data_IF_965992370457
#
_entry.id   IF_965992370457
#
_cell.length_a   1.000
_cell.length_b   1.000
_cell.length_c   1.000
_cell.angle_alpha   90.00
_cell.angle_beta   90.00
_cell.angle_gamma   90.00
#
_symmetry.space_group_name_H-M   'P 1'
#
loop_
_entity.id
_entity.type
_entity.pdbx_description
1 polymer ?
#
# COMPACT_ATOMS: atom_id res chain seq x y z
N UNK A 1 10.46 3.74 -4.24
CA UNK A 1 9.88 3.27 -4.19
C UNK A 1 10.08 2.46 -2.60
N UNK A 2 8.83 1.74 -2.23
CA UNK A 2 9.13 1.03 -1.36
C UNK A 2 8.68 0.03 -1.01
N UNK A 3 9.12 -1.20 -1.39
CA UNK A 3 9.09 -2.29 -2.03
C UNK A 3 10.72 -2.58 -2.05
N UNK A 4 11.40 -3.76 -1.99
CA UNK A 4 12.70 -4.30 -2.04
C UNK A 4 13.08 -5.72 -2.27
N UNK A 5 13.49 -6.41 -3.12
CA UNK A 5 14.03 -7.90 -2.81
C UNK A 5 15.82 -7.31 -2.14
N UNK A 6 16.05 -8.02 -1.26
CA UNK A 6 17.60 -8.14 -1.10
C UNK A 6 18.47 -9.07 -1.95
N UNK A 7 19.83 -8.77 -1.22
CA UNK A 7 20.66 -9.75 -2.61
C UNK A 7 20.46 -11.64 -1.75
N UNK A 8 19.72 -11.65 -0.37
CA UNK A 8 19.35 -13.20 -0.15
C UNK A 8 17.94 -13.52 -0.81
N UNK A 9 17.24 -12.54 -1.53
CA UNK A 9 16.16 -12.78 -2.47
C UNK A 9 15.06 -12.71 -0.95
N UNK A 10 15.13 -11.90 -0.42
CA UNK A 10 13.76 -11.54 0.75
C UNK A 10 13.16 -9.92 0.60
N UNK A 11 12.01 -10.25 1.10
CA UNK A 11 11.40 -8.89 0.41
C UNK A 11 11.21 -7.97 1.80
N UNK A 12 11.71 -6.84 1.44
CA UNK A 12 11.60 -5.64 2.43
C UNK A 12 11.46 -4.54 1.91
N UNK A 13 10.63 -3.65 3.40
CA UNK A 13 10.25 -2.34 3.37
C UNK A 13 11.12 -1.18 3.51
N UNK A 14 10.80 -0.33 2.67
CA UNK A 14 11.66 0.97 3.25
C UNK A 14 11.20 1.75 3.90
N UNK A 15 12.16 1.78 5.23
CA UNK A 15 11.98 2.78 6.50
C UNK A 15 12.51 3.91 6.21
N UNK A 16 11.22 4.73 6.42
CA UNK A 16 11.55 6.35 6.33
C UNK A 16 11.17 6.97 7.47
N UNK A 17 12.02 6.77 8.87
CA UNK A 17 11.73 7.18 9.52
C UNK A 17 11.51 8.93 9.63
N UNK A 18 10.72 9.58 9.65
CA UNK A 18 10.85 11.10 9.22
C UNK A 18 11.10 12.17 10.12
N UNK A 19 11.70 12.15 11.29
CA UNK A 19 12.83 12.48 12.04
C UNK A 19 14.23 11.65 11.68
N UNK A 20 14.77 10.87 11.15
CA UNK A 20 15.89 10.39 10.80
C UNK A 20 16.47 11.36 9.63
N UNK A 21 17.56 12.43 9.72
CA UNK A 21 18.07 12.80 8.81
C UNK A 21 18.24 11.67 7.43
N UNK A 22 18.06 12.49 6.43
CA UNK A 22 17.55 11.52 4.96
C UNK A 22 18.31 11.16 4.26
N UNK A 23 19.76 11.32 4.95
CA UNK A 23 20.55 10.54 4.43
C UNK A 23 20.97 8.98 4.83
N UNK A 24 20.19 8.56 5.64
CA UNK A 24 20.15 6.97 5.45
C UNK A 24 18.64 6.58 5.39
N UNK A 25 18.39 5.43 4.06
CA UNK A 25 18.15 4.90 3.98
C UNK A 25 17.60 3.70 4.26
N UNK A 26 16.71 3.17 5.14
CA UNK A 26 16.71 1.92 5.96
C UNK A 26 15.77 0.60 5.15
N UNK A 27 15.97 -0.51 4.90
CA UNK A 27 15.18 -1.65 4.83
C UNK A 27 15.33 -2.76 5.65
N UNK A 28 13.91 -2.71 6.06
CA UNK A 28 13.51 -4.00 7.51
C UNK A 28 12.60 -4.68 6.39
N UNK A 29 13.00 -6.14 7.00
CA UNK A 29 12.44 -7.58 6.19
C UNK A 29 10.91 -7.00 6.56
N UNK A 30 10.05 -7.85 5.30
CA UNK A 30 8.55 -7.61 5.71
C UNK A 30 7.65 -9.30 6.02
N UNK A 31 7.77 -9.05 7.25
CA UNK A 31 7.31 -10.31 8.19
C UNK A 31 6.07 -10.72 7.61
N UNK A 32 5.63 -12.09 7.45
CA UNK A 32 4.22 -12.61 7.64
C UNK A 32 3.49 -12.49 8.87
N UNK A 33 4.44 -12.67 10.02
CA UNK A 33 3.66 -12.38 11.39
C UNK A 33 4.77 -11.97 12.12
N UNK A 34 3.99 -11.93 13.99
CA UNK A 34 4.56 -11.23 14.47
C UNK A 34 5.82 -12.37 14.99
N UNK A 35 6.29 -13.20 14.86
CA UNK A 35 6.96 -14.29 15.51
C UNK A 35 8.34 -14.02 14.44
N UNK A 36 8.24 -13.31 13.33
CA UNK A 36 9.30 -12.95 12.44
C UNK A 36 10.04 -14.31 11.98
N UNK A 37 9.45 -15.57 11.27
CA UNK A 37 9.80 -16.76 11.37
C UNK A 37 9.86 -16.86 9.66
N UNK A 38 8.93 -16.16 8.89
CA UNK A 38 8.77 -16.13 7.15
C UNK A 38 8.99 -14.61 6.94
N UNK A 39 9.18 -14.16 5.52
CA UNK A 39 9.09 -13.07 5.13
C UNK A 39 7.60 -13.10 3.90
N UNK A 40 7.16 -12.46 3.32
CA UNK A 40 6.30 -12.38 2.51
C UNK A 40 7.47 -12.78 0.84
N UNK A 41 6.94 -13.67 0.16
CA UNK A 41 7.07 -13.61 -1.24
C UNK A 41 6.94 -12.37 -2.16
N UNK A 42 7.58 -11.69 -3.13
CA UNK A 42 6.27 -10.91 -3.71
C UNK A 42 5.46 -11.07 -4.70
N UNK A 43 5.69 -11.87 -4.95
CA UNK A 43 4.07 -12.39 -5.63
C UNK A 43 2.86 -11.98 -4.60
N UNK A 44 2.80 -12.34 -3.35
CA UNK A 44 2.34 -12.54 -2.44
C UNK A 44 1.26 -11.06 -1.98
N UNK A 45 2.83 -10.76 -2.22
CA UNK A 45 2.49 -8.69 -1.73
C UNK A 45 1.86 -8.66 -3.05
N UNK A 46 1.87 -8.83 -4.78
CA UNK A 46 1.15 -8.26 -5.53
C UNK A 46 -0.35 -8.59 -5.05
N UNK A 47 -0.48 -10.22 -4.94
CA UNK A 47 -2.04 -10.57 -4.54
C UNK A 47 -2.37 -9.93 -3.63
N UNK A 48 -2.31 -9.28 -2.33
CA UNK A 48 -2.29 -9.30 -1.17
C UNK A 48 -2.86 -7.56 -2.04
N UNK A 49 -1.83 -6.76 -2.72
CA UNK A 49 -2.49 -5.11 -3.25
C UNK A 49 -3.48 -5.38 -4.13
N UNK A 50 -3.40 -6.38 -4.87
CA UNK A 50 -4.58 -6.64 -5.44
C UNK A 50 -6.18 -6.95 -5.30
N UNK A 51 -5.65 -7.48 -4.34
CA UNK A 51 -7.34 -8.10 -3.86
C UNK A 51 -7.56 -6.69 -2.56
N UNK A 52 -6.53 -5.66 -2.22
CA UNK A 52 -6.96 -4.62 -1.43
C UNK A 52 -7.85 -3.27 -2.65
N UNK A 53 -6.91 -3.46 -3.79
CA UNK A 53 -7.32 -2.36 -4.90
C UNK A 53 -8.89 -3.19 -5.46
N UNK A 54 -9.01 -4.30 -5.53
CA UNK A 54 -10.58 -4.76 -6.07
C UNK A 54 -11.26 -4.29 -5.28
N UNK A 55 -10.90 -4.73 -3.44
CA UNK A 55 -11.42 -4.02 -3.13
C UNK A 55 -12.54 -2.43 -2.99
N UNK A 56 -11.76 -1.64 -3.97
CA UNK A 56 -12.42 -0.68 -4.37
C UNK A 56 -13.43 -0.37 -4.89
N UNK A 57 -12.83 -1.82 -6.19
CA UNK A 57 -14.12 -1.51 -6.85
C UNK A 57 -15.36 -2.18 -6.63
N UNK A 58 -15.05 -3.42 -5.49
CA UNK A 58 -16.77 -3.65 -5.10
C UNK A 58 -16.97 -2.26 -3.83
N UNK A 59 -16.95 -1.23 -3.31
CA UNK A 59 -17.31 -0.35 -2.36
C UNK A 59 -17.68 0.79 -3.51
N UNK A 60 -17.30 1.13 -4.55
CA UNK A 60 -17.79 1.87 -5.44
C UNK A 60 -19.22 1.35 -6.04
N UNK A 61 -19.10 -0.04 -6.49
CA UNK A 61 -20.46 -0.78 -6.99
C UNK A 61 -21.34 -0.31 -5.96
N UNK A 62 -21.00 -0.74 -4.78
CA UNK A 62 -22.30 -0.57 -3.31
C UNK A 62 -22.88 0.91 -2.94
N UNK A 63 -21.31 1.50 -3.56
CA UNK A 63 -22.03 3.48 -3.10
C UNK A 63 -22.57 3.65 -4.61
N UNK A 64 -22.64 3.31 -5.89
CA UNK A 64 -23.47 3.52 -6.69
C UNK A 64 -24.56 2.71 -6.68
N UNK A 65 -25.00 1.48 -5.96
CA UNK A 65 -26.35 0.50 -5.93
C UNK A 65 -27.19 1.55 -4.31
N UNK A 66 -26.42 2.49 -3.78
CA UNK A 66 -26.64 3.58 -2.81
C UNK A 66 -27.41 4.72 -2.92
N UNK A 67 -27.09 5.09 -4.61
CA UNK A 67 -27.00 6.15 -4.42
C UNK A 67 -26.04 7.28 -4.07
N UNK A 68 -25.05 7.13 -3.37
CA UNK A 68 -23.90 7.37 -2.78
C UNK A 68 -22.51 7.61 -3.97
N UNK A 69 -22.22 8.67 -3.47
CA UNK A 69 -20.15 8.72 -4.10
C UNK A 69 -19.66 8.52 -3.17
N UNK A 70 -18.52 7.58 -3.44
CA UNK A 70 -16.94 8.08 -2.39
C UNK A 70 -16.28 9.04 -3.77
N UNK A 71 -15.39 9.81 -2.99
CA UNK A 71 -14.28 10.81 -3.47
C UNK A 71 -13.16 10.43 -2.79
N UNK A 72 -12.07 10.52 -4.32
CA UNK A 72 -10.71 10.13 -3.58
C UNK A 72 -9.88 11.67 -3.18
N UNK A 73 -9.37 11.67 -1.63
CA UNK A 73 -8.64 13.16 -1.63
C UNK A 73 -7.94 13.13 -0.83
N UNK A 74 -7.04 11.48 -1.82
CA UNK A 74 -5.57 11.27 -1.06
C UNK A 74 -5.00 11.78 -2.17
N UNK A 75 -3.57 12.62 -1.83
CA UNK A 75 -2.42 13.28 -2.15
C UNK A 75 -1.60 12.02 -2.87
N UNK A 76 -1.48 11.31 -2.25
CA UNK A 76 -0.46 10.42 -2.80
C UNK A 76 -0.79 8.92 -2.58
N UNK A 77 -1.81 8.57 -3.13
CA UNK A 77 -2.30 6.59 -3.60
C UNK A 77 -2.55 5.82 -4.56
N UNK A 78 -2.04 4.85 -4.35
CA UNK A 78 -2.39 4.03 -5.35
C UNK A 78 -3.97 3.47 -6.02
N UNK A 79 -4.78 4.61 -5.52
CA UNK A 79 -6.60 4.67 -5.56
C UNK A 79 -7.03 4.76 -6.89
N UNK A 80 -7.32 4.49 -7.68
CA UNK A 80 -7.63 4.95 -9.37
C UNK A 80 -9.24 4.32 -9.36
N UNK A 81 -10.06 3.72 -8.61
CA UNK A 81 -11.28 3.39 -8.71
C UNK A 81 -12.20 4.81 -8.56
N UNK A 82 -11.83 5.59 -7.87
CA UNK A 82 -12.88 6.37 -7.57
C UNK A 82 -12.39 8.27 -7.92
N UNK A 83 -13.77 8.62 -8.16
CA UNK A 83 -13.52 10.41 -8.61
C UNK A 83 -12.40 11.00 -7.69
N UNK A 84 -11.33 11.46 -8.26
CA UNK A 84 -10.35 12.76 -7.93
C UNK A 84 -10.25 13.90 -7.28
N UNK A 85 -10.46 14.17 -6.49
CA UNK A 85 -10.68 15.25 -6.21
C UNK A 85 -9.49 16.11 -4.48
N UNK A 86 -9.25 17.41 -5.23
CA UNK A 86 -8.34 18.13 -3.76
C UNK A 86 -9.30 18.82 -2.95
N UNK A 87 -9.13 18.67 -1.67
CA UNK A 87 -10.03 19.78 -0.99
C UNK A 87 -8.67 20.75 -0.21
N UNK A 88 -9.57 21.93 -0.81
CA UNK A 88 -8.63 23.24 -0.16
C UNK A 88 -8.94 23.05 1.45
N UNK A 89 -7.79 23.60 2.17
CA UNK A 89 -8.55 23.20 3.84
C UNK A 89 -7.65 24.49 4.24
#
# INVERSE_FOLDING_TARGET
ENLHVNEKNQVCLKDLHFYDNASQVTYRLFYTDAEQRETFKMHEVFIALGKAFYGYELMKRYADYCNCKIINVSEVSFIDTFERKKIQI
#
